data_IF_415520942119
#
_entry.id   IF_415520942119
#
_cell.length_a   1.000
_cell.length_b   1.000
_cell.length_c   1.000
_cell.angle_alpha   90.00
_cell.angle_beta   90.00
_cell.angle_gamma   90.00
#
_symmetry.space_group_name_H-M   'P 1'
#
loop_
_entity.id
_entity.type
_entity.pdbx_description
1 polymer ?
#
# COMPACT_ATOMS: atom_id res chain seq x y z
N UNK A 1 -5.71 -17.07 -6.33
CA UNK A 1 -7.03 -16.30 -6.51
C UNK A 1 -7.33 -15.93 -5.59
N UNK A 2 -7.59 -14.44 -5.62
CA UNK A 2 -8.70 -13.74 -4.83
C UNK A 2 -10.33 -13.79 -4.69
N UNK A 3 -10.56 -14.45 -3.37
CA UNK A 3 -12.20 -15.04 -3.36
C UNK A 3 -13.19 -14.20 -3.88
N UNK A 4 -13.79 -13.99 -4.37
CA UNK A 4 -15.01 -12.98 -4.65
C UNK A 4 -15.75 -13.12 -3.26
N UNK A 5 -15.96 -11.87 -2.69
CA UNK A 5 -16.86 -11.69 -1.37
C UNK A 5 -18.70 -11.70 -1.84
N UNK A 6 -19.21 -12.58 -1.06
CA UNK A 6 -20.36 -12.52 -1.21
C UNK A 6 -21.01 -11.12 -0.69
N UNK A 7 -20.79 -10.46 0.33
CA UNK A 7 -21.13 -9.51 1.03
C UNK A 7 -20.80 -7.78 0.57
N UNK A 8 -21.43 -6.83 -0.13
CA UNK A 8 -21.20 -5.98 -0.21
C UNK A 8 -21.72 -4.56 0.46
N UNK A 9 -20.87 -4.11 0.92
CA UNK A 9 -20.61 -2.94 2.13
C UNK A 9 -20.10 -1.31 1.48
N UNK A 10 -20.61 -0.51 1.77
CA UNK A 10 -20.41 1.19 0.92
C UNK A 10 -18.95 1.11 1.82
N UNK A 11 -18.44 2.23 1.23
CA UNK A 11 -17.08 2.84 1.93
C UNK A 11 -17.05 3.33 3.41
N UNK A 12 -18.32 4.34 3.70
CA UNK A 12 -19.15 4.60 4.78
C UNK A 12 -18.88 3.26 6.04
N UNK A 13 -19.63 2.15 5.35
CA UNK A 13 -19.75 1.37 6.33
C UNK A 13 -18.55 0.49 6.82
N UNK A 14 -17.50 0.38 5.81
CA UNK A 14 -16.08 0.17 6.04
C UNK A 14 -15.69 1.35 6.77
N UNK A 15 -15.47 2.29 6.71
CA UNK A 15 -14.93 3.22 7.32
C UNK A 15 -15.42 3.54 8.88
N UNK A 16 -16.59 2.79 9.14
CA UNK A 16 -17.24 2.85 10.56
C UNK A 16 -16.49 1.75 11.28
N UNK A 17 -16.62 0.91 10.81
CA UNK A 17 -15.77 -0.50 11.09
C UNK A 17 -13.98 -0.08 11.05
N UNK A 18 -13.29 0.49 11.04
CA UNK A 18 -12.01 0.69 10.77
C UNK A 18 -12.29 1.52 11.65
N UNK A 19 -12.82 2.76 12.11
CA UNK A 19 -13.02 4.09 13.12
C UNK A 19 -12.98 3.09 14.19
N UNK A 20 -13.94 2.19 14.38
CA UNK A 20 -14.39 1.15 15.59
C UNK A 20 -13.03 -0.02 16.07
N UNK A 21 -12.15 0.11 15.24
CA UNK A 21 -11.10 -0.71 15.25
C UNK A 21 -11.33 -2.22 14.92
N UNK A 22 -12.28 -2.22 14.27
CA UNK A 22 -12.47 -3.78 13.49
C UNK A 22 -11.75 -4.06 12.17
N UNK A 23 -12.11 -5.09 11.93
CA UNK A 23 -11.23 -5.44 10.49
C UNK A 23 -12.29 -5.61 9.33
N UNK A 24 -11.29 -5.24 8.22
CA UNK A 24 -12.35 -5.78 6.80
C UNK A 24 -12.07 -6.70 6.12
N UNK A 25 -13.15 -8.20 6.37
CA UNK A 25 -12.71 -9.09 6.23
C UNK A 25 -13.72 -9.67 5.02
N UNK A 26 -13.62 -10.08 3.92
CA UNK A 26 -14.33 -11.11 2.85
C UNK A 26 -15.57 -9.72 2.56
N UNK A 27 -15.16 -8.65 2.03
CA UNK A 27 -16.08 -7.58 1.69
C UNK A 27 -15.93 -7.13 0.05
N UNK A 28 -17.12 -6.71 -0.51
CA UNK A 28 -16.81 -5.83 -1.80
C UNK A 28 -16.78 -4.33 -1.05
N UNK A 29 -16.00 -3.51 -1.26
CA UNK A 29 -16.41 -2.18 -0.51
C UNK A 29 -16.28 -1.04 -2.17
N UNK A 30 -17.72 -0.53 -2.24
CA UNK A 30 -18.25 -0.15 -3.61
C UNK A 30 -18.28 1.93 -2.56
N UNK A 31 -17.35 3.17 -3.67
CA UNK A 31 -17.13 3.71 -2.90
C UNK A 31 -15.33 4.14 -2.55
N UNK A 32 -14.99 5.58 -2.41
CA UNK A 32 -13.85 5.84 -1.53
C UNK A 32 -14.00 5.55 -0.36
N UNK A 33 -13.12 4.74 0.00
CA UNK A 33 -12.66 4.39 1.51
C UNK A 33 -11.26 5.11 1.73
N UNK A 34 -11.64 6.35 2.81
CA UNK A 34 -10.68 7.12 2.80
C UNK A 34 -10.31 7.17 4.47
N UNK A 35 -9.24 7.03 5.00
CA UNK A 35 -8.40 6.66 5.76
C UNK A 35 -7.81 8.39 6.12
N UNK A 36 -8.22 8.92 6.11
CA UNK A 36 -7.37 10.01 6.06
C UNK A 36 -7.84 10.86 7.40
N UNK A 37 -6.71 12.01 8.03
CA UNK A 37 -7.21 12.45 9.45
C UNK A 37 -6.49 13.74 9.20
N UNK A 38 -5.11 13.97 8.99
CA UNK A 38 -4.04 14.89 9.40
C UNK A 38 -3.57 14.46 10.50
N UNK A 39 -3.56 13.33 11.28
CA UNK A 39 -3.30 13.33 12.72
C UNK A 39 -3.02 11.53 12.33
N UNK A 40 -2.29 11.17 13.84
CA UNK A 40 -1.76 10.02 14.10
C UNK A 40 -3.25 9.06 13.92
N UNK A 41 -3.37 7.91 13.35
CA UNK A 41 -3.93 6.74 13.21
C UNK A 41 -3.83 5.58 14.38
N UNK A 42 -4.15 5.62 15.64
CA UNK A 42 -3.62 4.83 16.67
C UNK A 42 -4.30 3.57 16.37
N UNK A 43 -5.08 2.84 15.73
CA UNK A 43 -5.67 1.36 15.76
C UNK A 43 -5.02 0.85 14.42
N UNK A 44 -5.04 -0.61 14.32
CA UNK A 44 -4.60 -1.47 13.61
C UNK A 44 -5.55 -1.32 12.56
N UNK A 45 -5.00 -1.56 11.43
CA UNK A 45 -5.94 -1.80 10.05
C UNK A 45 -5.41 -3.22 9.64
N UNK A 46 -6.31 -3.65 9.41
CA UNK A 46 -6.42 -5.41 8.70
C UNK A 46 -7.13 -4.96 7.60
N UNK A 47 -7.07 -5.59 6.60
CA UNK A 47 -8.35 -5.53 5.30
C UNK A 47 -7.59 -6.94 4.43
N UNK A 48 -8.54 -7.53 4.45
CA UNK A 48 -8.17 -9.01 4.15
C UNK A 48 -9.25 -9.80 3.28
N UNK A 49 -9.15 -10.90 2.06
CA UNK A 49 -9.69 -11.15 1.06
C UNK A 49 -11.04 -9.84 0.66
N UNK A 50 -10.74 -8.96 0.48
CA UNK A 50 -11.54 -7.98 -0.10
C UNK A 50 -11.35 -7.40 -1.98
N UNK A 51 -12.27 -7.02 -2.20
CA UNK A 51 -12.51 -5.96 -3.22
C UNK A 51 -12.77 -4.77 -2.92
N UNK A 52 -11.66 -3.74 -3.59
CA UNK A 52 -11.99 -2.10 -3.36
C UNK A 52 -12.13 -1.24 -4.54
N UNK A 53 -13.01 -1.02 -4.53
CA UNK A 53 -13.43 0.14 -5.02
C UNK A 53 -12.02 1.29 -5.32
N UNK A 54 -11.97 2.00 -4.03
CA UNK A 54 -11.21 2.85 -4.25
C UNK A 54 -10.47 3.04 -2.55
N UNK A 55 -9.15 2.89 -2.52
CA UNK A 55 -8.61 2.69 -0.86
C UNK A 55 -7.49 4.13 -1.14
N UNK A 56 -7.97 5.13 -0.20
CA UNK A 56 -6.87 6.41 -0.03
C UNK A 56 -6.68 6.53 1.55
N UNK A 57 -5.33 6.75 1.34
CA UNK A 57 -4.72 7.04 2.95
C UNK A 57 -3.76 8.09 2.88
N UNK A 58 -4.36 9.43 3.19
CA UNK A 58 -3.45 10.08 2.34
C UNK A 58 -3.20 11.06 3.96
N UNK A 59 -1.69 11.67 4.13
CA UNK A 59 -1.53 12.49 5.44
C UNK A 59 -2.35 11.87 6.75
N UNK A 60 -1.25 10.46 6.42
CA UNK A 60 -1.83 9.72 7.79
C UNK A 60 -0.85 9.29 8.53
N UNK A 61 -0.35 8.86 9.78
CA UNK A 61 0.55 8.57 10.56
C UNK A 61 -0.31 7.06 11.49
N UNK A 62 0.15 6.15 10.77
CA UNK A 62 -0.34 4.59 11.11
C UNK A 62 0.49 4.53 12.59
N UNK A 63 0.15 4.58 13.39
CA UNK A 63 0.94 4.27 15.16
C UNK A 63 1.02 2.73 14.75
N UNK A 64 -0.36 2.01 14.59
CA UNK A 64 -0.29 0.62 14.48
C UNK A 64 0.05 -0.03 13.08
N UNK A 65 0.17 -1.38 13.26
CA UNK A 65 0.58 -1.95 11.97
C UNK A 65 -1.33 -1.99 10.74
N UNK A 66 -0.18 -1.79 9.54
CA UNK A 66 -1.34 -2.03 8.32
C UNK A 66 -1.22 -3.11 7.37
N UNK A 67 -2.30 -3.80 6.96
CA UNK A 67 -2.32 -5.25 6.60
C UNK A 67 -3.37 -5.13 5.60
N UNK A 68 -2.56 -5.33 4.57
CA UNK A 68 -3.78 -5.63 3.31
C UNK A 68 -2.97 -6.64 2.87
N UNK A 69 -4.23 -7.97 2.78
CA UNK A 69 -3.60 -9.12 2.19
C UNK A 69 -5.05 -10.24 1.44
N UNK A 70 -4.46 -10.85 0.47
CA UNK A 70 -5.47 -11.42 -0.58
C UNK A 70 -6.68 -10.39 -1.25
N UNK A 71 -6.00 -9.06 -1.42
CA UNK A 71 -7.37 -7.77 -1.51
C UNK A 71 -6.77 -7.58 -3.34
N UNK A 72 -8.30 -7.02 -4.16
CA UNK A 72 -8.41 -6.98 -5.16
C UNK A 72 -8.64 -5.21 -4.92
N UNK A 73 -7.31 -4.18 -5.62
CA UNK A 73 -7.40 -3.12 -5.30
C UNK A 73 -8.00 -1.97 -6.51
N UNK A 74 -9.17 -1.68 -7.07
CA UNK A 74 -9.13 -1.12 -8.54
C UNK A 74 -8.35 0.40 -8.67
N UNK A 75 -8.34 0.68 -7.30
CA UNK A 75 -7.54 1.98 -7.12
C UNK A 75 -7.36 2.17 -5.84
N UNK A 76 -5.71 3.21 -5.94
CA UNK A 76 -5.28 2.60 -4.25
C UNK A 76 -4.07 4.08 -4.15
N UNK A 77 -4.06 4.88 -3.39
CA UNK A 77 -3.16 5.75 -2.71
C UNK A 77 -2.86 6.42 -1.77
N UNK A 78 -1.83 5.65 -1.25
CA UNK A 78 -1.17 6.51 -0.03
C UNK A 78 -0.25 7.48 0.58
N UNK A 79 -0.16 8.28 -0.49
CA UNK A 79 0.85 9.82 -0.61
C UNK A 79 0.62 10.21 1.08
N UNK A 80 1.86 10.91 1.56
CA UNK A 80 2.34 11.27 2.67
C UNK A 80 1.66 10.53 3.55
N UNK A 81 1.54 9.29 3.93
CA UNK A 81 1.20 8.22 4.81
C UNK A 81 2.65 7.56 5.21
N UNK A 82 3.00 7.94 6.80
CA UNK A 82 4.10 7.19 7.82
C UNK A 82 3.49 5.70 8.27
N UNK A 83 4.00 4.94 7.63
CA UNK A 83 3.55 3.31 8.41
C UNK A 83 5.02 3.33 9.89
N UNK A 84 5.06 3.96 10.77
CA UNK A 84 5.60 3.71 11.60
C UNK A 84 4.81 2.49 12.81
N UNK A 85 4.29 2.01 12.64
CA UNK A 85 3.95 0.56 12.78
C UNK A 85 3.71 -0.63 11.87
N UNK A 86 4.57 -0.39 10.66
CA UNK A 86 5.01 -1.01 9.95
C UNK A 86 3.61 -0.95 8.79
N UNK A 87 3.77 -2.05 7.63
CA UNK A 87 2.59 -2.33 7.07
C UNK A 87 2.98 -3.56 5.81
N UNK A 88 2.24 -4.14 5.60
CA UNK A 88 2.53 -5.30 5.13
C UNK A 88 1.22 -5.16 4.01
N UNK A 89 2.12 -4.93 2.89
CA UNK A 89 0.77 -5.45 1.39
C UNK A 89 1.35 -7.18 0.62
N UNK A 90 0.14 -8.27 0.86
CA UNK A 90 0.65 -9.65 0.70
C UNK A 90 -0.84 -9.92 -0.49
N UNK A 91 -0.09 -10.92 -1.19
CA UNK A 91 -0.93 -11.50 -2.48
C UNK A 91 -2.23 -10.40 -2.89
N UNK A 92 -1.73 -9.09 -3.29
CA UNK A 92 -3.04 -8.49 -3.72
C UNK A 92 -2.90 -8.44 -4.94
N UNK A 93 -3.53 -7.34 -5.91
CA UNK A 93 -3.99 -7.17 -6.90
C UNK A 93 -3.69 -5.81 -7.17
N UNK A 94 -3.55 -4.72 -8.03
CA UNK A 94 -3.52 -3.17 -8.06
C UNK A 94 -4.16 -3.02 -9.73
N UNK A 95 -4.87 -2.92 -10.18
CA UNK A 95 -5.40 -2.39 -11.27
C UNK A 95 -4.85 -1.15 -11.81
N UNK A 96 -4.45 0.16 -10.80
CA UNK A 96 -3.98 1.44 -11.59
C UNK A 96 -2.80 1.80 -10.62
N UNK A 97 -2.52 2.80 -10.90
CA UNK A 97 -1.14 3.83 -10.67
C UNK A 97 -1.32 3.92 -8.74
N UNK A 98 -0.29 3.39 -8.59
CA UNK A 98 0.01 3.37 -6.68
C UNK A 98 0.65 4.49 -6.32
N UNK A 99 0.50 5.41 -5.48
CA UNK A 99 0.95 6.13 -5.31
C UNK A 99 1.35 5.97 -3.64
N UNK A 100 2.59 5.95 -3.44
CA UNK A 100 3.21 5.97 -2.01
C UNK A 100 3.94 7.37 -1.54
N UNK A 101 4.12 8.75 -2.23
CA UNK A 101 5.19 9.76 -2.59
C UNK A 101 4.49 10.39 -1.12
N UNK A 102 5.79 10.68 -0.66
CA UNK A 102 6.05 11.48 0.56
C UNK A 102 6.19 10.36 1.77
N UNK A 103 6.09 8.88 1.86
CA UNK A 103 5.47 8.20 2.48
C UNK A 103 6.89 7.32 3.16
N UNK A 104 6.70 6.24 3.83
CA UNK A 104 7.53 5.00 4.78
C UNK A 104 7.77 5.39 6.17
N UNK A 105 8.74 5.82 6.86
CA UNK A 105 8.84 6.28 8.49
C UNK A 105 8.41 5.19 9.27
N UNK A 106 9.06 3.73 8.94
CA UNK A 106 8.71 2.80 9.44
C UNK A 106 9.39 2.13 10.61
N UNK A 107 10.69 3.46 11.33
CA UNK A 107 11.47 3.28 11.81
C UNK A 107 11.77 1.67 12.71
N UNK A 108 11.64 1.19 13.40
CA UNK A 108 11.40 -0.28 14.11
C UNK A 108 10.88 -1.00 13.30
N UNK A 109 9.82 -1.35 12.83
CA UNK A 109 9.24 -1.69 12.13
C UNK A 109 9.35 -1.84 10.45
N UNK A 110 8.59 -3.47 10.40
CA UNK A 110 9.15 -3.22 8.65
C UNK A 110 8.02 -3.07 8.02
N UNK A 111 8.56 -2.15 6.28
CA UNK A 111 7.43 -2.24 5.31
C UNK A 111 7.79 -3.91 4.22
N UNK A 112 6.81 -4.58 3.94
CA UNK A 112 6.92 -5.75 3.13
C UNK A 112 5.48 -5.89 1.82
N UNK A 113 6.24 -5.87 0.88
CA UNK A 113 5.55 -5.76 -0.73
C UNK A 113 6.05 -7.15 -1.06
N UNK A 114 4.78 -8.39 -0.85
CA UNK A 114 5.04 -9.96 -1.32
C UNK A 114 4.23 -10.13 -1.93
N UNK A 115 4.70 -11.13 -3.07
CA UNK A 115 3.64 -11.99 -4.19
C UNK A 115 2.66 -10.91 -4.77
N UNK A 116 2.67 -9.29 -4.90
CA UNK A 116 1.72 -8.68 -5.39
C UNK A 116 1.48 -8.42 -6.64
N UNK A 117 0.44 -8.03 -7.42
CA UNK A 117 0.60 -7.81 -8.64
C UNK A 117 0.50 -6.44 -9.65
N UNK A 118 0.99 -5.53 -9.44
CA UNK A 118 1.17 -3.95 -9.88
C UNK A 118 1.15 -4.41 -11.44
N UNK A 119 -0.49 -3.83 -11.65
CA UNK A 119 -0.86 -3.79 -13.34
C UNK A 119 -0.40 -2.19 -13.92
N UNK A 120 -0.45 -1.03 -13.13
CA UNK A 120 0.15 0.09 -13.72
C UNK A 120 1.63 0.52 -12.84
N UNK A 121 2.21 1.76 -13.00
CA UNK A 121 3.66 2.44 -12.10
C UNK A 121 3.04 2.26 -10.75
N UNK A 122 3.93 2.22 -10.27
CA UNK A 122 4.19 2.22 -8.35
C UNK A 122 5.08 3.59 -8.01
N UNK A 123 4.98 4.55 -7.61
CA UNK A 123 5.39 5.17 -7.13
C UNK A 123 5.85 5.93 -6.04
N UNK A 124 7.10 6.02 -5.59
CA UNK A 124 8.10 6.11 -3.97
C UNK A 124 8.56 7.46 -4.35
N UNK A 125 8.24 9.00 -4.37
CA UNK A 125 8.79 9.74 -4.98
C UNK A 125 8.87 10.41 -3.57
N UNK A 126 10.04 10.79 -3.06
CA UNK A 126 10.24 11.28 -1.86
C UNK A 126 10.15 10.52 -0.30
N UNK A 127 10.04 9.43 -0.65
CA UNK A 127 9.62 8.06 0.16
C UNK A 127 11.22 8.64 1.32
N UNK A 128 11.48 8.01 2.52
CA UNK A 128 12.43 7.63 3.24
C UNK A 128 11.76 6.23 4.46
N UNK A 129 12.60 5.20 4.06
CA UNK A 129 12.47 4.05 4.91
C UNK A 129 13.92 3.79 6.03
N UNK A 130 13.20 4.17 6.87
CA UNK A 130 13.58 4.26 8.47
C UNK A 130 14.57 2.71 8.59
N UNK A 131 13.13 2.03 8.21
CA UNK A 131 13.52 0.44 8.45
C UNK A 131 13.48 -0.48 7.81
N UNK A 132 13.05 -1.57 8.26
CA UNK A 132 13.17 -2.79 6.95
C UNK A 132 12.22 -2.77 6.10
N UNK A 133 12.73 -2.66 4.64
CA UNK A 133 12.01 -2.54 3.35
C UNK A 133 12.35 -4.15 2.49
N UNK A 134 11.00 -4.77 2.87
CA UNK A 134 11.19 -5.65 1.87
C UNK A 134 10.37 -5.84 0.68
N UNK A 135 10.90 -6.37 -0.76
CA UNK A 135 9.94 -6.53 -1.83
C UNK A 135 10.15 -8.01 -2.37
N UNK A 136 9.42 -8.68 -2.19
CA UNK A 136 9.81 -10.29 -2.33
C UNK A 136 8.66 -10.76 -3.36
N UNK A 137 9.02 -11.58 -4.71
CA UNK A 137 8.20 -12.26 -5.88
C UNK A 137 7.10 -11.00 -6.00
N UNK A 138 7.28 -9.92 -6.29
CA UNK A 138 6.21 -9.13 -7.11
C UNK A 138 6.53 -9.16 -8.48
N UNK A 139 5.52 -8.56 -9.02
CA UNK A 139 5.20 -7.97 -10.61
C UNK A 139 5.08 -6.77 -10.95
N UNK A 140 5.84 -5.62 -11.02
CA UNK A 140 5.48 -4.93 -11.54
C UNK A 140 5.52 -3.94 -12.89
N UNK A 141 4.33 -4.37 -13.53
CA UNK A 141 4.04 -4.57 -14.93
C UNK A 141 4.67 -3.24 -15.83
N UNK A 142 4.67 -2.24 -15.24
CA UNK A 142 5.02 -0.64 -15.92
C UNK A 142 6.41 -0.26 -14.99
N UNK A 143 6.85 -1.64 -14.33
CA UNK A 143 8.06 -0.63 -13.27
C UNK A 143 7.58 0.07 -12.12
N UNK A 144 8.31 0.76 -11.47
CA UNK A 144 8.17 1.64 -10.46
C UNK A 144 9.64 2.51 -10.46
N UNK A 145 9.91 3.50 -9.49
CA UNK A 145 11.23 3.93 -9.26
C UNK A 145 11.84 4.12 -7.64
N UNK A 146 11.33 2.94 -7.24
CA UNK A 146 11.85 2.33 -6.15
C UNK A 146 13.17 2.20 -5.77
N UNK A 147 14.22 1.87 -6.92
CA UNK A 147 15.34 1.58 -6.66
C UNK A 147 16.10 2.58 -7.63
N UNK A 148 15.28 4.08 -8.33
CA UNK A 148 15.65 4.75 -9.00
C UNK A 148 17.16 5.79 -8.36
N UNK A 149 18.05 5.92 -8.89
CA UNK A 149 19.27 6.71 -8.73
C UNK A 149 18.98 8.34 -9.10
N UNK A 150 18.05 8.60 -9.32
CA UNK A 150 18.04 10.37 -9.56
C UNK A 150 16.42 11.21 -8.61
N UNK A 151 15.78 10.07 -7.46
CA UNK A 151 14.56 10.27 -7.01
C UNK A 151 15.17 10.33 -5.56
N UNK A 152 14.43 11.63 -4.47
CA UNK A 152 14.34 11.86 -3.56
C UNK A 152 14.17 10.18 -2.67
N UNK A 153 14.44 9.18 -2.90
CA UNK A 153 14.36 7.76 -2.40
C UNK A 153 15.78 7.66 -1.03
N UNK A 154 14.74 7.55 0.10
CA UNK A 154 16.11 7.35 0.77
C UNK A 154 16.18 5.98 1.96
N UNK A 155 17.29 5.74 1.90
CA UNK A 155 16.89 4.03 2.45
C UNK A 155 18.19 3.87 3.96
N UNK A 156 18.02 3.88 5.22
CA UNK A 156 18.89 4.23 6.15
C UNK A 156 19.09 2.23 6.75
N UNK A 157 18.77 1.26 5.91
CA UNK A 157 18.89 0.02 5.77
C UNK A 157 18.79 0.09 4.45
N UNK A 158 19.46 -1.27 3.90
CA UNK A 158 19.62 -1.70 2.41
C UNK A 158 18.57 -2.56 2.33
N UNK A 159 18.31 -2.48 1.42
CA UNK A 159 16.55 -2.78 0.30
C UNK A 159 16.76 -4.23 0.09
N UNK A 160 15.87 -4.97 0.97
CA UNK A 160 15.83 -6.58 0.97
C UNK A 160 14.74 -6.89 -0.54
N UNK A 161 15.82 -7.27 -1.66
CA UNK A 161 14.85 -7.22 -2.99
C UNK A 161 15.02 -8.52 -3.58
N UNK A 162 14.07 -9.67 -3.91
CA UNK A 162 14.09 -10.88 -4.39
C UNK A 162 13.11 -11.08 -4.80
N UNK A 163 13.42 -12.00 -6.39
CA UNK A 163 12.40 -12.00 -7.45
C UNK A 163 11.34 -11.76 -8.01
N UNK A 164 11.54 -10.38 -7.77
CA UNK A 164 10.60 -9.40 -8.49
C UNK A 164 10.73 -9.30 -9.95
N UNK A 165 9.31 -9.54 -10.70
CA UNK A 165 9.69 -9.44 -12.34
C UNK A 165 9.17 -7.72 -12.56
N UNK A 166 9.79 -7.07 -13.31
CA UNK A 166 9.60 -5.78 -13.87
C UNK A 166 10.19 -4.56 -13.30
N UNK A 167 11.40 -3.10 -13.91
CA UNK A 167 11.93 -2.68 -13.68
C UNK A 167 11.84 -1.54 -12.75
N UNK A 168 12.36 -2.27 -11.65
CA UNK A 168 12.42 -1.42 -10.36
C UNK A 168 12.90 0.38 -10.32
N UNK A 169 13.76 0.35 -11.46
CA UNK A 169 14.46 1.65 -11.63
C UNK A 169 14.05 2.64 -12.51
N UNK A 170 13.02 2.63 -12.43
CA UNK A 170 12.91 3.81 -13.44
C UNK A 170 12.50 5.37 -12.87
N UNK A 171 13.08 6.25 -13.79
CA UNK A 171 12.87 7.85 -12.92
C UNK A 171 11.56 8.49 -12.70
N UNK A 172 10.77 8.07 -13.70
CA UNK A 172 9.03 8.56 -13.92
C UNK A 172 8.56 7.46 -14.30
N UNK A 173 7.50 7.70 -14.47
CA UNK A 173 6.01 7.28 -15.28
C UNK A 173 6.20 7.35 -16.52
N UNK A 174 6.85 6.30 -17.41
CA UNK A 174 6.61 6.54 -19.04
C UNK A 174 5.56 7.21 -19.29
N UNK A 175 5.51 8.57 -19.81
CA UNK A 175 4.17 9.11 -20.01
C UNK A 175 3.82 8.99 -21.50
N UNK A 176 3.68 7.59 -22.28
CA UNK A 176 3.52 7.47 -23.45
C UNK A 176 2.51 8.29 -24.30
#
# INVERSE_FOLDING_TARGET
MISNPDITITAYQAKEILDDGGPLINYRIEGSLEIDSGCDWEKVVLIENCIIENLKCVMVYFQKSVTVKNCHLKDAAFSFSYFVGGLIIENCIFDSYLDFQSGGHNDVASISFRNNHFMDFVNFFDCWFTGELILENNTFEKGSNICSKGQLISFDLPVQSSDNIGDLSLESECRL
#
